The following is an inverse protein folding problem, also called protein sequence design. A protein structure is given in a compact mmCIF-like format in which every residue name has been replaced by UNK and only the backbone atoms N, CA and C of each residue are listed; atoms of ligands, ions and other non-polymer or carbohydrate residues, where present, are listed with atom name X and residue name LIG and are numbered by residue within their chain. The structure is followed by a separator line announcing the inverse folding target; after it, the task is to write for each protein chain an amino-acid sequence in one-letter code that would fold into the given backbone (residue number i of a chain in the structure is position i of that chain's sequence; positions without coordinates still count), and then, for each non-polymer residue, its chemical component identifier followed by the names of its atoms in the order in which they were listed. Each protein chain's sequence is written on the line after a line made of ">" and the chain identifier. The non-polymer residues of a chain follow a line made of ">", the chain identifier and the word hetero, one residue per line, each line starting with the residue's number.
data_IF_449841068636
#
_entry.id   IF_449841068636
#
_cell.length_a   1.000
_cell.length_b   1.000
_cell.length_c   1.000
_cell.angle_alpha   90.00
_cell.angle_beta   90.00
_cell.angle_gamma   90.00
#
_symmetry.space_group_name_H-M   'P 1'
#
loop_
_entity.id
_entity.type
_entity.pdbx_description
1 polymer ?
#
# COMPACT_ATOMS: atom_id res chain seq x y z
N UNK A 1 46.80 -19.15 51.89
CA UNK A 1 47.45 -20.54 52.30
C UNK A 1 46.51 -21.15 53.74
N UNK A 2 45.68 -22.29 53.28
CA UNK A 2 45.01 -22.62 54.58
C UNK A 2 43.95 -22.34 54.80
N UNK A 3 42.35 -22.56 54.62
CA UNK A 3 41.45 -23.74 54.48
C UNK A 3 41.02 -24.08 55.67
N UNK A 4 39.91 -23.94 55.87
CA UNK A 4 39.11 -24.66 56.61
C UNK A 4 37.67 -25.38 56.05
N UNK A 5 37.79 -26.33 56.33
CA UNK A 5 36.49 -27.10 55.56
C UNK A 5 35.17 -27.49 56.70
N UNK A 6 33.83 -27.43 56.69
CA UNK A 6 32.73 -27.50 56.88
C UNK A 6 31.54 -27.63 56.22
N UNK A 7 31.19 -29.13 56.51
CA UNK A 7 30.16 -30.14 55.88
C UNK A 7 28.86 -30.22 56.48
N UNK A 8 28.26 -29.87 55.54
CA UNK A 8 26.61 -30.44 55.78
C UNK A 8 25.45 -30.05 55.08
N UNK A 9 25.19 -30.87 54.34
CA UNK A 9 23.53 -30.97 54.30
C UNK A 9 22.74 -30.63 52.61
N UNK A 10 22.72 -32.17 52.56
CA UNK A 10 22.43 -32.34 51.09
C UNK A 10 20.38 -32.58 51.48
N UNK A 11 19.81 -31.82 51.11
CA UNK A 11 18.14 -32.45 51.16
C UNK A 11 17.84 -32.32 49.37
N UNK A 12 17.31 -33.79 49.16
CA UNK A 12 16.88 -33.56 48.22
C UNK A 12 15.51 -33.52 47.74
N UNK A 13 14.62 -32.95 47.28
CA UNK A 13 13.77 -32.61 46.52
C UNK A 13 13.17 -33.30 45.56
N UNK A 14 12.45 -34.68 45.96
CA UNK A 14 11.87 -35.57 44.73
C UNK A 14 10.59 -34.79 44.37
N UNK A 15 10.80 -34.36 43.30
CA UNK A 15 9.32 -34.24 42.12
C UNK A 15 9.00 -35.43 41.53
N UNK A 16 7.59 -36.01 42.40
CA UNK A 16 7.09 -37.20 41.79
C UNK A 16 6.16 -36.87 40.74
N UNK A 17 6.20 -37.87 39.31
CA UNK A 17 5.06 -37.55 38.51
C UNK A 17 4.12 -38.45 39.34
N UNK A 18 2.88 -38.23 39.09
CA UNK A 18 1.56 -38.66 38.87
C UNK A 18 0.90 -39.13 37.80
N UNK A 19 1.13 -39.81 37.33
CA UNK A 19 -0.14 -40.36 35.62
C UNK A 19 -1.24 -41.17 36.39
N UNK A 20 -2.11 -40.73 35.47
CA UNK A 20 -3.27 -41.77 36.14
C UNK A 20 -4.26 -41.97 35.03
N UNK A 21 -4.81 -42.92 34.34
CA UNK A 21 -5.10 -43.79 33.25
C UNK A 21 -6.48 -44.04 33.77
N UNK A 22 -7.29 -43.62 32.91
CA UNK A 22 -8.73 -44.43 32.88
C UNK A 22 -9.50 -44.24 31.72
N UNK A 23 -9.49 -45.30 30.70
CA UNK A 23 -10.33 -45.58 29.57
C UNK A 23 -12.11 -46.62 30.66
N UNK A 24 -12.53 -46.23 29.29
CA UNK A 24 -13.45 -46.62 28.56
C UNK A 24 -15.20 -46.45 28.08
N UNK A 25 -15.47 -46.25 27.16
CA UNK A 25 -16.41 -47.21 26.59
C UNK A 25 -17.65 -46.67 26.94
N UNK A 26 -19.09 -47.04 25.97
CA UNK A 26 -19.34 -47.51 24.49
C UNK A 26 -20.70 -46.70 24.52
N UNK A 27 -20.66 -45.98 23.08
CA UNK A 27 -21.19 -46.74 21.68
C UNK A 27 -22.88 -46.97 22.17
N UNK A 28 -23.89 -46.17 21.07
CA UNK A 28 -24.98 -46.55 20.28
C UNK A 28 -26.38 -46.60 20.48
N UNK A 29 -27.31 -45.83 20.02
CA UNK A 29 -28.75 -46.29 19.30
C UNK A 29 -29.84 -46.52 19.71
N UNK A 30 -30.68 -45.24 19.12
CA UNK A 30 -31.89 -45.39 18.35
C UNK A 30 -32.74 -44.24 17.96
N UNK A 31 -33.06 -43.94 17.44
CA UNK A 31 -34.17 -44.41 16.12
C UNK A 31 -35.77 -43.55 16.34
N UNK A 32 -36.50 -43.19 15.88
CA UNK A 32 -37.55 -43.27 14.70
C UNK A 32 -38.07 -41.69 14.91
N UNK A 33 -38.83 -41.70 13.74
CA UNK A 33 -39.27 -42.22 12.53
C UNK A 33 -39.76 -41.42 11.49
N UNK A 34 -40.06 -42.27 10.09
CA UNK A 34 -41.04 -41.50 9.12
C UNK A 34 -40.14 -40.85 7.70
N UNK A 35 -40.26 -42.00 6.59
CA UNK A 35 -40.66 -42.03 5.60
C UNK A 35 -40.99 -41.28 4.20
N UNK A 36 -40.72 -41.90 3.52
CA UNK A 36 -40.34 -42.58 2.22
C UNK A 36 -40.51 -42.15 0.61
N UNK A 37 -39.68 -41.73 0.03
CA UNK A 37 -39.69 -41.71 -1.76
C UNK A 37 -38.79 -41.40 -2.60
N UNK A 38 -38.21 -42.76 -2.87
CA UNK A 38 -37.86 -42.86 -4.12
C UNK A 38 -36.48 -42.06 -4.85
N UNK A 39 -35.49 -43.22 -4.95
CA UNK A 39 -34.28 -42.59 -5.67
C UNK A 39 -34.31 -43.09 -7.04
N UNK A 40 -34.19 -42.21 -8.13
CA UNK A 40 -33.50 -42.63 -9.71
C UNK A 40 -32.67 -41.64 -10.17
N UNK A 41 -31.74 -42.24 -10.51
CA UNK A 41 -30.32 -41.74 -11.20
C UNK A 41 -30.60 -41.36 -12.61
N UNK A 42 -29.93 -40.13 -12.75
CA UNK A 42 -30.12 -39.37 -14.68
C UNK A 42 -28.36 -39.24 -14.48
N UNK A 43 -28.03 -40.15 -15.18
CA UNK A 43 -26.94 -39.74 -16.28
C UNK A 43 -27.42 -38.45 -17.02
N UNK A 44 -26.06 -37.39 -17.24
CA UNK A 44 -26.51 -36.02 -18.21
C UNK A 44 -25.12 -36.76 -19.19
N UNK A 45 -25.34 -37.01 -20.09
CA UNK A 45 -24.42 -36.50 -21.19
C UNK A 45 -24.54 -35.38 -21.89
N UNK A 46 -23.89 -34.71 -22.19
CA UNK A 46 -23.84 -33.11 -22.60
C UNK A 46 -22.80 -33.10 -23.84
N UNK A 47 -24.07 -33.26 -25.49
CA UNK A 47 -23.34 -33.34 -26.70
C UNK A 47 -22.52 -32.10 -26.97
N UNK A 48 -21.24 -31.77 -27.82
CA UNK A 48 -21.07 -30.94 -28.93
C UNK A 48 -21.78 -30.79 -29.98
N UNK A 49 -22.05 -29.49 -30.16
CA UNK A 49 -22.25 -29.12 -31.44
C UNK A 49 -21.36 -28.29 -32.34
N UNK A 50 -20.96 -28.88 -33.41
CA UNK A 50 -19.62 -28.11 -33.91
C UNK A 50 -21.04 -27.82 -35.30
N UNK A 51 -20.72 -26.22 -35.51
CA UNK A 51 -20.45 -25.59 -36.89
C UNK A 51 -19.64 -25.11 -37.47
N UNK A 52 -19.59 -25.45 -39.06
CA UNK A 52 -18.25 -25.54 -39.56
C UNK A 52 -18.55 -24.79 -40.72
N UNK A 53 -17.75 -24.54 -41.73
CA UNK A 53 -17.54 -23.76 -43.19
C UNK A 53 -17.47 -22.44 -43.57
N UNK A 54 -16.80 -21.99 -44.35
CA UNK A 54 -16.02 -21.88 -45.41
C UNK A 54 -15.14 -20.75 -45.28
N UNK A 55 -13.86 -21.65 -46.05
CA UNK A 55 -13.01 -21.29 -46.76
C UNK A 55 -13.18 -20.41 -47.96
N UNK A 56 -13.02 -19.52 -48.57
CA UNK A 56 -12.94 -19.21 -49.96
C UNK A 56 -11.26 -18.87 -50.32
N UNK A 57 -10.34 -19.24 -51.37
CA UNK A 57 -8.98 -18.93 -51.74
C UNK A 57 -9.24 -18.88 -53.23
N UNK A 58 -8.69 -17.59 -53.61
CA UNK A 58 -8.54 -17.22 -54.86
C UNK A 58 -7.49 -16.39 -55.76
N UNK A 59 -6.09 -16.67 -55.83
CA UNK A 59 -5.14 -16.22 -56.69
C UNK A 59 -4.91 -15.14 -57.19
N UNK A 60 -3.60 -14.96 -56.05
CA UNK A 60 -2.48 -14.08 -56.81
C UNK A 60 -2.50 -13.23 -57.85
N UNK A 61 -1.28 -12.27 -58.02
CA UNK A 61 0.01 -12.05 -58.42
C UNK A 61 0.66 -11.13 -58.51
N UNK A 62 2.14 -11.71 -58.59
CA UNK A 62 3.43 -11.35 -57.94
C UNK A 62 4.01 -9.70 -59.10
N UNK A 63 4.66 -8.72 -58.44
CA UNK A 63 5.28 -7.60 -58.96
C UNK A 63 6.57 -7.32 -58.29
N UNK A 64 7.54 -7.63 -58.53
CA UNK A 64 8.93 -6.89 -58.16
C UNK A 64 9.06 -5.84 -59.27
N UNK A 65 9.38 -4.54 -58.17
CA UNK A 65 10.14 -3.52 -59.49
C UNK A 65 10.67 -3.38 -58.02
N UNK A 66 12.58 -2.97 -58.34
CA UNK A 66 13.68 -2.32 -57.71
C UNK A 66 13.58 -0.96 -56.75
N UNK A 67 14.45 -1.03 -56.21
CA UNK A 67 15.44 -0.23 -55.72
C UNK A 67 15.52 1.43 -55.08
N UNK A 68 14.90 1.68 -54.33
CA UNK A 68 16.48 2.91 -53.77
C UNK A 68 16.57 3.34 -52.33
N UNK A 69 17.95 2.95 -51.59
CA UNK A 69 18.03 3.33 -50.12
C UNK A 69 17.16 4.89 -50.18
N UNK A 70 16.68 4.82 -49.04
CA UNK A 70 17.03 5.77 -48.06
C UNK A 70 16.98 5.57 -46.34
N UNK A 71 18.03 5.70 -45.71
CA UNK A 71 18.49 5.90 -44.14
C UNK A 71 17.45 6.55 -43.03
N UNK A 72 16.50 5.99 -42.56
CA UNK A 72 15.84 7.40 -41.27
C UNK A 72 15.38 6.13 -40.04
N UNK A 73 16.62 6.27 -39.58
CA UNK A 73 15.57 5.41 -38.01
C UNK A 73 14.74 6.30 -37.31
N UNK A 74 13.76 5.47 -37.91
CA UNK A 74 12.16 5.67 -37.38
C UNK A 74 11.48 5.27 -35.67
N UNK A 75 12.43 6.17 -34.58
CA UNK A 75 11.67 5.33 -33.52
C UNK A 75 10.12 4.93 -33.72
N UNK A 76 9.84 3.83 -32.82
CA UNK A 76 8.24 3.63 -32.30
C UNK A 76 8.02 4.10 -31.18
N UNK A 77 7.83 5.34 -31.57
CA UNK A 77 6.49 5.59 -29.95
C UNK A 77 5.53 4.67 -30.14
N UNK A 78 4.94 3.66 -29.43
CA UNK A 78 3.80 3.52 -29.10
C UNK A 78 2.49 4.74 -28.31
N UNK A 79 1.84 5.70 -28.98
CA UNK A 79 0.97 6.11 -28.28
C UNK A 79 -0.35 5.45 -27.96
N UNK A 80 -0.32 5.51 -26.97
CA UNK A 80 -1.73 4.72 -26.00
C UNK A 80 -2.89 6.22 -26.83
N UNK A 81 -3.91 6.17 -27.90
CA UNK A 81 -4.83 6.53 -28.02
C UNK A 81 -5.86 6.35 -27.25
N UNK A 82 -6.24 7.41 -26.06
CA UNK A 82 -7.48 6.98 -25.06
C UNK A 82 -8.43 7.47 -25.78
N UNK A 83 -9.52 6.43 -26.27
CA UNK A 83 -10.30 7.07 -27.29
C UNK A 83 -11.80 7.96 -25.90
N UNK A 84 -11.58 9.71 -26.95
CA UNK A 84 -12.62 10.30 -26.12
C UNK A 84 -14.13 10.01 -26.17
N UNK A 85 -14.49 9.66 -25.02
CA UNK A 85 -15.96 9.30 -24.88
C UNK A 85 -16.45 9.23 -23.51
N UNK A 86 -16.59 9.96 -22.82
CA UNK A 86 -17.97 10.96 -22.22
C UNK A 86 -17.75 11.98 -20.86
N UNK A 87 -17.81 13.16 -21.47
CA UNK A 87 -17.76 14.29 -21.16
C UNK A 87 -18.98 14.17 -20.34
N UNK A 88 -18.91 14.50 -18.55
CA UNK A 88 -19.87 14.97 -17.55
C UNK A 88 -19.75 13.60 -16.44
N UNK A 89 -18.55 13.83 -15.78
CA UNK A 89 -18.51 13.41 -14.28
C UNK A 89 -17.92 14.14 -13.47
N UNK A 90 -18.36 14.63 -12.55
CA UNK A 90 -17.75 15.18 -11.12
C UNK A 90 -16.15 15.50 -11.40
N UNK A 91 -16.49 17.25 -11.73
CA UNK A 91 -15.84 18.23 -10.63
C UNK A 91 -14.48 18.37 -10.25
N UNK A 92 -13.27 17.64 -11.19
CA UNK A 92 -11.80 17.72 -10.43
C UNK A 92 -10.95 18.12 -11.94
N UNK A 93 -10.79 19.80 -12.13
CA UNK A 93 -10.09 20.40 -12.48
C UNK A 93 -8.77 20.51 -12.62
N UNK A 94 -8.62 19.34 -12.19
CA UNK A 94 -6.68 19.06 -12.62
C UNK A 94 -6.60 18.76 -13.92
N UNK A 95 -6.79 18.63 -14.60
CA UNK A 95 -6.88 18.19 -16.07
C UNK A 95 -6.34 19.49 -16.72
N UNK A 96 -7.13 20.71 -16.60
CA UNK A 96 -7.24 21.98 -17.03
C UNK A 96 -5.37 22.81 -17.22
N UNK A 97 -5.27 22.35 -15.70
CA UNK A 97 -3.76 22.83 -15.33
C UNK A 97 -2.47 21.81 -16.17
N UNK A 98 -2.20 20.64 -16.47
CA UNK A 98 -1.99 20.30 -17.35
C UNK A 98 -1.83 21.00 -18.64
N UNK A 99 -2.95 21.29 -19.31
CA UNK A 99 -2.72 22.03 -20.72
C UNK A 99 -2.51 23.82 -21.23
N UNK A 100 -2.34 24.32 -19.90
CA UNK A 100 -2.01 25.62 -19.82
C UNK A 100 -1.07 26.22 -19.34
N UNK A 101 0.28 26.79 -19.22
CA UNK A 101 1.02 27.57 -18.41
C UNK A 101 1.14 28.66 -19.03
N UNK A 102 -0.40 29.67 -18.47
CA UNK A 102 -0.26 31.03 -18.37
C UNK A 102 -1.28 31.05 -17.98
N UNK A 103 -1.56 31.74 -16.04
CA UNK A 103 -1.92 32.37 -15.60
C UNK A 103 -1.22 33.36 -14.91
N UNK A 104 -2.09 34.68 -15.65
CA UNK A 104 -1.95 35.82 -15.29
C UNK A 104 -2.89 36.47 -13.92
N UNK A 105 -2.25 36.46 -13.10
CA UNK A 105 -2.78 36.88 -11.51
C UNK A 105 -3.75 38.48 -11.56
N UNK A 106 -5.32 37.72 -11.60
CA UNK A 106 -6.07 39.00 -11.70
C UNK A 106 -6.98 38.40 -10.37
N UNK A 107 -6.14 38.94 -9.01
CA UNK A 107 -6.64 38.66 -8.06
C UNK A 107 -6.34 40.11 -7.05
N UNK A 108 -7.24 41.01 -6.75
CA UNK A 108 -6.68 42.51 -6.43
C UNK A 108 -6.93 41.85 -4.50
N UNK A 109 -5.78 41.16 -3.85
CA UNK A 109 -6.42 41.07 -2.39
C UNK A 109 -6.69 42.04 -1.73
N UNK A 110 -7.18 43.09 -0.82
CA UNK A 110 -7.10 44.28 -0.09
C UNK A 110 -6.37 44.05 1.10
N UNK A 111 -5.03 44.62 1.61
CA UNK A 111 -3.94 44.62 1.51
C UNK A 111 -3.68 45.43 2.86
N UNK A 112 -5.06 46.34 2.92
CA UNK A 112 -4.74 47.50 4.58
C UNK A 112 -5.45 47.14 5.60
N UNK A 113 -5.02 46.69 6.70
CA UNK A 113 -4.66 46.35 7.55
C UNK A 113 -4.29 45.59 8.46
N UNK A 114 -3.14 44.50 8.06
CA UNK A 114 -2.57 43.31 8.38
C UNK A 114 -1.10 43.75 8.20
N UNK A 115 -0.69 43.91 9.53
CA UNK A 115 1.10 44.19 10.12
C UNK A 115 1.72 42.80 8.80
N UNK A 116 2.49 43.33 7.94
CA UNK A 116 3.28 42.47 7.15
C UNK A 116 4.34 41.44 8.35
N UNK A 117 4.18 40.12 8.39
CA UNK A 117 4.89 39.03 9.27
C UNK A 117 6.57 39.42 9.18
N UNK A 118 7.38 39.39 10.34
CA UNK A 118 8.35 39.11 9.55
C UNK A 118 8.99 38.23 9.00
N UNK A 119 10.42 38.54 8.88
CA UNK A 119 11.13 37.29 8.27
C UNK A 119 10.89 35.81 8.99
N UNK A 120 11.51 36.36 10.18
CA UNK A 120 11.32 34.65 11.27
C UNK A 120 10.09 34.65 11.47
N UNK A 121 8.68 35.26 11.19
CA UNK A 121 7.85 34.60 11.45
C UNK A 121 7.04 34.21 10.89
N UNK A 122 7.21 34.51 9.34
CA UNK A 122 6.90 33.80 8.15
C UNK A 122 8.03 32.50 8.49
N UNK A 123 9.07 32.33 8.15
CA UNK A 123 10.19 30.73 8.25
C UNK A 123 9.20 29.82 9.31
N UNK A 124 9.10 30.72 10.60
CA UNK A 124 8.47 29.91 11.92
C UNK A 124 7.07 29.26 10.89
N UNK A 125 6.15 29.98 10.46
CA UNK A 125 4.69 29.14 9.57
C UNK A 125 5.58 28.47 8.74
N UNK A 126 6.20 28.91 7.85
CA UNK A 126 6.21 27.93 7.00
C UNK A 126 7.04 26.10 7.79
N UNK A 127 7.80 26.56 8.33
CA UNK A 127 7.93 25.61 9.17
C UNK A 127 7.19 24.60 9.47
N UNK A 128 6.72 24.93 10.82
CA UNK A 128 5.18 24.83 11.15
C UNK A 128 3.73 24.24 10.32
N UNK A 129 3.91 24.59 8.84
CA UNK A 129 3.06 24.00 7.72
C UNK A 129 3.92 22.71 7.26
N UNK A 130 5.25 23.10 7.02
CA UNK A 130 6.10 21.71 6.95
C UNK A 130 5.78 20.39 7.77
N UNK A 131 5.98 21.25 9.10
CA UNK A 131 6.00 20.26 10.25
C UNK A 131 4.13 19.50 10.51
N UNK A 132 3.54 20.03 10.13
CA UNK A 132 2.19 19.40 10.07
C UNK A 132 1.74 18.41 9.44
N UNK A 133 2.72 17.56 8.53
CA UNK A 133 2.59 16.62 7.40
C UNK A 133 3.81 15.57 6.89
N UNK A 134 3.09 14.38 6.89
CA UNK A 134 4.12 13.18 7.02
C UNK A 134 4.07 12.63 6.48
N UNK A 135 4.88 11.42 5.46
CA UNK A 135 4.08 10.64 4.83
C UNK A 135 4.95 8.93 5.47
N UNK A 136 4.04 8.12 5.33
CA UNK A 136 4.63 6.73 5.95
C UNK A 136 4.06 5.83 4.86
N UNK A 137 5.29 4.83 5.00
CA UNK A 137 5.30 3.24 4.64
C UNK A 137 6.21 2.40 5.17
N UNK A 138 5.80 1.11 5.29
CA UNK A 138 5.85 -0.17 5.80
C UNK A 138 6.40 -0.57 4.72
N UNK A 139 7.61 -1.95 5.02
CA UNK A 139 7.92 -3.29 4.77
C UNK A 139 7.79 -4.23 5.48
N UNK A 140 6.81 -5.13 5.21
CA UNK A 140 6.74 -6.25 5.89
C UNK A 140 7.21 -7.70 5.75
N UNK A 141 7.30 -8.54 6.62
CA UNK A 141 7.39 -10.16 6.67
C UNK A 141 6.31 -10.41 6.84
N UNK A 142 6.38 -12.13 6.20
CA UNK A 142 5.27 -13.33 6.79
C UNK A 142 5.85 -13.97 7.77
N UNK A 143 4.68 -14.17 8.90
CA UNK A 143 4.90 -15.07 10.02
C UNK A 143 4.02 -16.04 10.06
N UNK A 144 3.63 -16.60 10.84
CA UNK A 144 2.99 -17.89 11.38
C UNK A 144 2.67 -18.88 9.79
N UNK A 145 1.73 -19.19 10.05
CA UNK A 145 1.98 -20.71 8.86
C UNK A 145 2.18 -19.91 7.89
N UNK A 146 3.02 -20.44 7.01
CA UNK A 146 2.97 -20.28 5.49
C UNK A 146 3.15 -18.73 5.70
N UNK A 147 3.69 -18.00 6.32
CA UNK A 147 3.82 -16.47 5.68
C UNK A 147 2.78 -15.81 5.56
N UNK A 148 1.47 -16.03 6.08
CA UNK A 148 0.44 -15.49 5.76
C UNK A 148 0.46 -14.09 6.68
N UNK A 149 0.85 -14.11 7.96
CA UNK A 149 0.11 -13.02 8.80
C UNK A 149 1.79 -12.02 8.54
N UNK A 150 1.13 -10.45 8.50
CA UNK A 150 2.29 -9.49 8.09
C UNK A 150 2.90 -9.19 9.37
N UNK A 151 3.99 -8.87 9.38
CA UNK A 151 4.70 -8.98 10.53
C UNK A 151 5.56 -7.16 9.79
N UNK A 152 5.91 -6.17 10.94
CA UNK A 152 6.57 -5.22 10.49
C UNK A 152 8.03 -5.43 10.41
N UNK A 153 8.48 -5.09 9.23
CA UNK A 153 10.18 -5.46 9.27
C UNK A 153 11.05 -3.89 8.72
N UNK A 154 10.79 -2.99 8.35
CA UNK A 154 11.00 -1.58 8.14
C UNK A 154 10.10 -0.29 7.86
N UNK A 155 10.14 0.75 8.71
CA UNK A 155 9.09 1.67 8.60
C UNK A 155 9.58 2.90 8.01
N UNK A 156 9.57 3.87 7.15
CA UNK A 156 10.05 4.87 6.82
C UNK A 156 8.95 6.27 7.28
N UNK A 157 9.55 7.12 7.58
CA UNK A 157 8.35 8.44 7.89
C UNK A 157 9.32 10.01 6.84
N UNK A 158 8.56 10.62 6.07
CA UNK A 158 9.41 11.32 4.86
C UNK A 158 8.46 12.50 5.55
N UNK A 159 8.87 14.17 5.68
CA UNK A 159 8.33 15.19 5.94
C UNK A 159 7.71 15.74 4.50
N UNK A 160 7.09 16.82 4.27
CA UNK A 160 6.64 17.63 3.26
C UNK A 160 7.32 17.75 2.09
N UNK A 161 8.79 17.78 2.43
CA UNK A 161 9.70 17.88 1.07
C UNK A 161 9.91 16.35 1.20
N UNK A 162 9.03 15.63 1.64
CA UNK A 162 10.55 14.08 1.27
C UNK A 162 11.79 14.05 2.11
N UNK A 163 12.09 14.74 3.24
CA UNK A 163 12.99 14.16 3.48
C UNK A 163 13.08 13.75 4.80
N UNK A 164 13.71 12.54 5.14
CA UNK A 164 13.39 11.79 6.49
C UNK A 164 13.59 11.67 7.44
N UNK A 165 12.77 11.55 8.19
CA UNK A 165 12.30 11.93 9.42
C UNK A 165 12.65 10.64 10.75
N UNK A 166 12.15 9.50 9.62
CA UNK A 166 12.36 7.95 10.36
C UNK A 166 12.85 6.84 9.48
N UNK A 167 14.03 6.76 9.42
CA UNK A 167 13.85 5.11 8.45
C UNK A 167 14.42 4.09 9.23
N UNK A 168 13.83 3.14 9.72
CA UNK A 168 14.28 1.81 10.46
C UNK A 168 14.06 0.64 10.15
N UNK A 169 14.85 -0.56 9.78
CA UNK A 169 14.77 -1.67 10.10
C UNK A 169 13.72 -2.42 11.74
N UNK A 170 13.07 -3.10 11.87
CA UNK A 170 12.49 -3.75 12.92
C UNK A 170 12.75 -5.12 12.74
N UNK A 171 13.10 -5.46 14.44
CA UNK A 171 13.48 -6.99 14.57
C UNK A 171 11.72 -7.81 14.70
N UNK A 172 11.48 -8.47 14.21
CA UNK A 172 9.93 -9.41 14.14
C UNK A 172 9.98 -9.87 15.48
N UNK A 173 8.75 -9.94 16.51
CA UNK A 173 8.62 -9.93 17.46
C UNK A 173 8.08 -11.65 17.50
N UNK A 174 7.92 -12.07 16.14
CA UNK A 174 7.85 -13.70 16.03
C UNK A 174 9.10 -14.06 14.57
N UNK A 175 8.43 -15.69 14.82
CA UNK A 175 9.31 -16.36 14.00
C UNK A 175 9.25 -16.03 12.24
N UNK A 176 10.32 -15.34 11.35
CA UNK A 176 10.13 -15.07 9.75
C UNK A 176 9.95 -16.50 9.79
N UNK A 177 8.88 -16.70 8.63
CA UNK A 177 8.62 -17.92 7.86
C UNK A 177 8.62 -17.80 6.48
N UNK A 178 8.27 -16.33 5.60
CA UNK A 178 8.39 -15.63 3.97
C UNK A 178 8.97 -14.28 4.82
N UNK A 179 10.31 -14.25 3.90
CA UNK A 179 10.72 -12.55 4.18
C UNK A 179 10.18 -12.02 3.17
N UNK A 180 9.44 -12.35 2.00
CA UNK A 180 9.24 -11.62 0.75
C UNK A 180 10.03 -10.67 0.25
N UNK A 181 11.19 -10.88 -0.03
CA UNK A 181 12.25 -10.36 -0.49
C UNK A 181 12.30 -10.16 -1.42
N UNK A 182 11.68 -10.44 -2.92
CA UNK A 182 11.07 -10.16 -4.32
C UNK A 182 10.62 -8.77 -4.12
N UNK A 183 9.14 -9.20 -3.13
CA UNK A 183 8.38 -7.45 -3.00
C UNK A 183 8.96 -6.26 -1.95
N UNK A 184 9.29 -7.14 -0.42
CA UNK A 184 9.74 -6.07 0.28
C UNK A 184 11.14 -5.85 0.32
N UNK A 185 11.69 -6.22 -0.18
CA UNK A 185 13.89 -5.89 -0.43
C UNK A 185 14.10 -6.22 0.95
N UNK A 186 13.87 -7.12 1.92
CA UNK A 186 13.62 -7.65 3.26
C UNK A 186 15.01 -8.86 3.08
N UNK A 187 15.88 -8.96 3.92
CA UNK A 187 16.69 -9.98 3.92
C UNK A 187 16.84 -10.51 5.73
N UNK A 188 17.53 -11.53 6.28
CA UNK A 188 17.83 -12.19 7.18
C UNK A 188 18.40 -10.61 7.81
N UNK A 189 19.56 -10.49 7.50
CA UNK A 189 20.74 -9.97 8.12
C UNK A 189 20.25 -7.96 8.31
N UNK A 190 19.08 -7.46 7.96
CA UNK A 190 18.44 -6.57 7.65
C UNK A 190 17.49 -6.55 9.11
N UNK A 191 17.11 -7.42 9.60
CA UNK A 191 16.40 -7.84 10.48
C UNK A 191 16.33 -8.18 12.05
N UNK A 192 18.05 -9.02 11.59
CA UNK A 192 18.91 -9.30 13.01
C UNK A 192 19.01 -8.49 13.92
N UNK A 193 19.80 -7.31 13.58
CA UNK A 193 20.12 -6.65 14.03
C UNK A 193 19.11 -5.15 13.92
N UNK A 194 17.72 -5.39 13.82
CA UNK A 194 16.79 -4.43 13.39
C UNK A 194 16.65 -3.97 15.19
N UNK A 195 16.31 -2.42 15.28
CA UNK A 195 16.01 -2.21 16.72
C UNK A 195 14.57 -2.88 16.85
N UNK A 196 14.04 -2.40 18.31
CA UNK A 196 12.82 -3.24 18.96
C UNK A 196 11.51 -2.52 18.19
N UNK A 197 11.03 -3.70 18.18
CA UNK A 197 9.27 -2.35 17.53
C UNK A 197 8.32 -1.93 18.55
N UNK A 198 8.72 -1.91 20.26
CA UNK A 198 8.43 -1.07 20.59
C UNK A 198 8.65 0.28 20.62
N UNK A 199 9.85 0.48 20.61
CA UNK A 199 10.93 1.40 20.83
C UNK A 199 10.27 1.94 19.27
N UNK A 200 10.48 1.31 18.32
CA UNK A 200 10.36 1.92 17.02
C UNK A 200 8.40 2.38 17.19
N UNK A 201 8.06 1.64 17.19
CA UNK A 201 6.52 2.01 17.16
C UNK A 201 6.22 3.32 18.50
N UNK A 202 6.81 3.27 18.96
CA UNK A 202 7.01 4.77 20.50
C UNK A 202 7.34 5.82 19.53
N UNK A 203 8.42 5.88 18.94
CA UNK A 203 9.20 7.06 17.79
C UNK A 203 7.80 7.71 16.73
N UNK A 204 7.24 6.29 16.01
CA UNK A 204 6.19 6.74 14.68
C UNK A 204 5.04 7.22 15.89
N UNK A 205 4.63 6.87 16.98
CA UNK A 205 3.26 7.41 17.33
C UNK A 205 3.74 8.91 18.03
N UNK A 206 5.10 8.76 18.28
CA UNK A 206 5.40 10.62 18.92
C UNK A 206 5.54 11.23 17.58
N UNK A 207 6.00 10.77 16.36
CA UNK A 207 6.32 11.75 15.13
C UNK A 207 4.78 11.23 14.20
N UNK A 208 3.67 11.16 14.17
CA UNK A 208 2.77 10.83 13.75
C UNK A 208 1.81 12.18 14.23
N UNK A 209 1.65 11.79 15.69
CA UNK A 209 0.81 12.33 16.93
C UNK A 209 0.30 14.00 16.53
N UNK A 210 -1.08 14.28 16.11
CA UNK A 210 -1.34 15.47 15.87
C UNK A 210 -0.99 15.93 14.19
N UNK A 211 -0.38 15.44 13.35
CA UNK A 211 -0.06 15.17 12.17
C UNK A 211 -1.05 15.05 11.28
N UNK A 212 -1.16 15.29 9.86
CA UNK A 212 -1.82 14.64 8.70
C UNK A 212 -1.16 13.45 8.46
N UNK A 213 -1.33 12.81 8.01
CA UNK A 213 -0.59 11.19 7.63
C UNK A 213 -1.33 11.21 6.26
N UNK A 214 -0.02 10.60 5.47
CA UNK A 214 -0.19 10.68 3.93
C UNK A 214 0.71 9.03 3.60
N UNK A 215 -0.25 8.74 2.66
CA UNK A 215 0.13 7.25 2.45
C UNK A 215 -0.07 6.80 1.33
N UNK A 216 -0.19 4.90 1.08
CA UNK A 216 -0.74 4.70 0.10
C UNK A 216 -1.18 3.28 0.15
N UNK A 217 -2.50 2.73 0.96
CA UNK A 217 -3.10 1.60 1.75
C UNK A 217 -2.65 1.49 3.02
N UNK A 218 -2.57 3.30 3.89
CA UNK A 218 -2.06 3.30 5.16
C UNK A 218 -3.00 2.25 6.27
N UNK A 219 -4.17 2.06 6.18
CA UNK A 219 -4.53 0.88 6.72
C UNK A 219 -3.88 -0.49 7.22
N UNK A 220 -3.18 -0.91 6.47
CA UNK A 220 -2.10 -1.97 6.83
C UNK A 220 -1.33 -1.61 7.45
N UNK A 221 0.18 -0.56 6.95
CA UNK A 221 0.95 0.21 7.97
C UNK A 221 0.43 0.05 9.17
N UNK A 222 -0.52 0.90 9.64
CA UNK A 222 -1.20 1.24 10.86
C UNK A 222 -1.34 0.03 11.69
N UNK A 223 -2.36 -1.47 11.48
CA UNK A 223 -2.40 -2.52 11.28
C UNK A 223 -0.87 -3.28 11.93
N UNK A 224 -0.12 -3.24 11.43
CA UNK A 224 0.95 -3.90 11.33
C UNK A 224 1.99 -3.42 12.61
N UNK A 225 1.99 -1.63 12.96
CA UNK A 225 2.13 -1.19 13.64
C UNK A 225 1.43 -0.79 15.12
N UNK A 226 0.03 -1.69 15.04
CA UNK A 226 -1.03 -1.45 15.86
C UNK A 226 -1.27 -0.25 16.61
N UNK A 227 -1.11 1.04 15.49
CA UNK A 227 -1.41 2.31 15.94
C UNK A 227 -2.95 2.77 15.42
N UNK A 228 -3.52 3.40 16.07
CA UNK A 228 -4.70 4.07 15.53
C UNK A 228 -4.61 5.27 15.13
N UNK A 229 -5.00 6.16 14.18
CA UNK A 229 -4.54 7.68 13.34
C UNK A 229 -6.11 8.30 13.19
N UNK A 230 -6.60 9.51 13.46
CA UNK A 230 -7.71 9.80 13.69
C UNK A 230 -7.71 9.81 12.05
N UNK A 231 -9.27 9.58 11.85
CA UNK A 231 -9.38 9.37 10.65
C UNK A 231 -9.48 10.97 9.72
N UNK A 232 -10.08 12.11 10.06
CA UNK A 232 -9.64 13.10 9.67
C UNK A 232 -8.59 13.82 9.23
N UNK A 233 -7.57 13.19 9.97
CA UNK A 233 -6.12 13.41 9.20
C UNK A 233 -5.52 12.56 9.01
N UNK A 234 -5.81 11.56 7.98
CA UNK A 234 -5.36 10.81 7.23
C UNK A 234 -5.81 11.41 5.39
N UNK A 235 -5.03 11.23 4.95
CA UNK A 235 -4.55 11.43 3.14
C UNK A 235 -4.16 9.59 2.59
N UNK A 236 -5.33 9.19 2.29
CA UNK A 236 -4.60 8.43 1.68
C UNK A 236 -5.14 7.86 0.40
N UNK A 237 -3.90 7.75 -0.50
CA UNK A 237 -3.91 7.93 -1.73
C UNK A 237 -4.44 6.53 -2.84
N UNK A 238 -4.66 5.68 -1.88
CA UNK A 238 -5.35 4.45 -2.67
C UNK A 238 -6.82 4.48 -2.64
N UNK A 239 -7.31 6.14 -1.82
CA UNK A 239 -8.77 5.59 -1.32
C UNK A 239 -9.47 6.91 -1.71
N UNK A 240 -8.49 7.78 -2.32
CA UNK A 240 -9.17 8.98 -2.66
C UNK A 240 -9.99 9.23 -3.68
N UNK A 241 -11.49 9.25 -3.70
CA UNK A 241 -12.37 8.76 -5.02
C UNK A 241 -12.26 9.55 -6.13
N UNK A 242 -11.70 10.69 -6.02
CA UNK A 242 -11.41 11.66 -7.67
C UNK A 242 -10.32 10.69 -7.98
N UNK A 243 -9.00 10.38 -7.67
CA UNK A 243 -8.00 10.30 -7.84
C UNK A 243 -8.09 8.52 -8.63
N UNK A 244 -8.86 7.30 -7.55
CA UNK A 244 -9.01 6.77 -7.99
C UNK A 244 -10.03 6.43 -9.65
N UNK A 245 -11.30 7.18 -9.55
CA UNK A 245 -11.87 7.00 -10.84
C UNK A 245 -11.22 7.40 -11.80
N UNK A 246 -9.92 8.60 -11.71
CA UNK A 246 -9.43 9.39 -12.83
C UNK A 246 -8.31 8.06 -13.32
N UNK A 247 -7.53 7.68 -12.50
CA UNK A 247 -6.79 5.96 -12.69
C UNK A 247 -6.99 4.95 -12.92
N UNK A 248 -8.05 4.69 -12.15
CA UNK A 248 -8.17 3.72 -12.14
C UNK A 248 -9.82 2.83 -12.33
N UNK A 249 -10.46 3.89 -13.31
CA UNK A 249 -12.37 3.75 -13.49
C UNK A 249 -12.63 3.24 -12.26
N UNK A 250 -12.22 3.88 -10.86
CA UNK A 250 -13.12 4.06 -9.78
C UNK A 250 -12.15 2.46 -8.66
N UNK A 251 -11.78 1.33 -9.52
CA UNK A 251 -10.62 0.88 -8.61
C UNK A 251 -9.56 1.25 -7.50
N UNK A 252 -9.09 0.63 -6.81
CA UNK A 252 -8.08 1.06 -6.29
C UNK A 252 -6.39 0.81 -6.58
N UNK A 253 -6.24 1.99 -7.62
CA UNK A 253 -5.01 1.80 -8.07
C UNK A 253 -3.75 1.29 -7.23
N UNK A 254 -2.70 0.91 -7.77
CA UNK A 254 -1.55 0.29 -7.03
C UNK A 254 -0.59 2.06 -6.98
N UNK A 255 0.02 2.11 -6.26
CA UNK A 255 1.08 3.32 -5.64
C UNK A 255 2.15 3.01 -7.20
N UNK A 256 2.71 2.82 -8.29
CA UNK A 256 3.36 2.08 -9.09
C UNK A 256 2.31 3.45 -9.89
N UNK A 257 1.21 2.75 -10.31
CA UNK A 257 0.39 3.10 -11.59
C UNK A 257 -0.43 4.43 -11.24
N UNK A 258 -0.30 5.18 -9.63
CA UNK A 258 -1.01 6.33 -9.67
C UNK A 258 0.57 7.40 -9.82
N UNK A 259 1.39 6.62 -9.49
CA UNK A 259 2.63 7.58 -9.54
C UNK A 259 3.05 7.95 -10.84
N UNK A 260 2.95 6.92 -12.24
CA UNK A 260 3.41 7.19 -13.48
C UNK A 260 2.24 7.62 -13.91
N UNK A 261 0.63 8.15 -13.49
CA UNK A 261 -0.01 8.93 -14.32
C UNK A 261 -0.24 10.37 -13.71
N UNK A 262 0.23 10.67 -11.97
CA UNK A 262 0.22 12.11 -11.80
C UNK A 262 1.95 12.55 -11.60
N UNK A 263 3.03 11.97 -11.55
CA UNK A 263 3.96 12.35 -11.75
C UNK A 263 4.82 12.43 -13.03
N UNK A 264 4.42 11.09 -13.68
CA UNK A 264 5.42 10.82 -14.44
C UNK A 264 6.56 10.15 -14.11
N UNK A 265 6.77 9.45 -13.22
CA UNK A 265 7.50 8.85 -12.54
C UNK A 265 7.14 7.50 -12.33
N UNK A 266 8.49 6.72 -12.67
CA UNK A 266 8.48 5.17 -12.38
C UNK A 266 9.07 4.74 -10.82
N UNK A 267 8.20 3.92 -10.92
CA UNK A 267 9.44 3.76 -8.92
C UNK A 267 8.93 1.79 -9.04
N UNK A 268 9.25 0.88 -8.09
CA UNK A 268 9.34 -0.21 -7.92
C UNK A 268 9.34 -1.01 -9.20
N UNK A 269 10.68 -0.43 -9.83
CA UNK A 269 11.23 -1.01 -10.73
C UNK A 269 12.10 -1.93 -10.43
N UNK A 270 11.99 -2.48 -9.08
CA UNK A 270 12.54 -3.82 -8.15
C UNK A 270 11.99 -4.12 -6.86
N UNK A 271 12.62 -4.45 -5.79
CA UNK A 271 12.28 -4.66 -5.10
C UNK A 271 11.90 -3.18 -4.36
N UNK A 272 10.92 -3.27 -3.45
CA UNK A 272 10.13 -2.01 -2.97
C UNK A 272 11.41 -1.33 -1.94
N UNK A 273 11.15 0.51 -1.70
CA UNK A 273 11.92 0.79 -0.91
C UNK A 273 11.01 1.86 -0.11
N UNK A 274 10.46 1.23 0.63
CA UNK A 274 9.44 2.29 1.62
C UNK A 274 9.81 3.86 1.86
N UNK A 275 10.82 4.38 1.81
CA UNK A 275 11.55 5.50 1.53
C UNK A 275 10.81 6.45 0.16
N UNK A 276 11.03 5.41 -0.96
CA UNK A 276 10.82 5.94 -2.50
C UNK A 276 9.12 5.72 -2.30
N UNK A 277 8.34 5.04 -1.51
CA UNK A 277 7.02 4.90 -1.88
C UNK A 277 6.20 6.12 -0.86
N UNK A 278 7.21 6.28 0.60
CA UNK A 278 6.48 7.11 1.07
C UNK A 278 6.73 8.88 0.62
N UNK A 279 7.86 8.78 -0.66
CA UNK A 279 8.03 10.17 -0.87
C UNK A 279 7.17 10.08 -2.12
N UNK A 280 6.96 9.46 -3.05
CA UNK A 280 5.68 8.97 -3.90
C UNK A 280 4.40 9.37 -3.60
N UNK A 281 4.49 8.62 -2.47
CA UNK A 281 2.53 9.14 -1.73
C UNK A 281 2.94 10.44 -1.02
N UNK A 282 3.97 11.26 -0.94
CA UNK A 282 3.44 12.44 -0.26
C UNK A 282 3.87 13.39 -1.51
N UNK A 283 4.60 12.93 -2.68
CA UNK A 283 4.54 14.15 -4.26
C UNK A 283 3.06 13.71 -5.02
N UNK A 284 2.38 12.93 -4.33
CA UNK A 284 1.09 12.45 -4.94
C UNK A 284 0.29 13.43 -4.16
N UNK A 285 -0.01 13.35 -3.00
CA UNK A 285 -0.78 14.30 -2.58
C UNK A 285 -0.44 16.07 -2.23
N UNK A 286 0.53 15.90 -2.05
CA UNK A 286 1.40 18.00 -2.83
C UNK A 286 0.62 18.39 -4.10
N UNK A 287 0.86 17.47 -4.90
CA UNK A 287 0.26 17.87 -6.44
C UNK A 287 -1.20 17.95 -6.40
N UNK A 288 -1.85 17.54 -5.26
CA UNK A 288 -3.67 17.37 -5.39
C UNK A 288 -3.40 17.97 -3.86
N UNK A 289 -3.03 18.43 -3.35
CA UNK A 289 -3.39 19.34 -2.00
C UNK A 289 -4.53 20.13 -2.25
N UNK A 290 -4.77 21.11 -3.00
CA UNK A 290 -5.40 22.16 -2.80
C UNK A 290 -6.80 21.60 -3.09
N UNK A 291 -7.11 20.79 -4.09
CA UNK A 291 -8.18 20.53 -4.51
C UNK A 291 -8.90 19.00 -3.75
N UNK A 292 -7.79 18.24 -2.94
CA UNK A 292 -7.86 17.03 -1.76
C UNK A 292 -8.44 17.79 -0.52
N UNK A 293 -7.86 19.31 0.03
CA UNK A 293 -8.38 19.84 1.10
C UNK A 293 -9.75 20.22 0.67
N UNK A 294 -10.05 21.04 -0.23
CA UNK A 294 -11.13 21.34 -0.51
C UNK A 294 -12.30 20.49 -0.69
N UNK A 295 -12.17 19.60 -1.27
CA UNK A 295 -12.78 17.77 -1.36
C UNK A 295 -13.30 17.59 0.03
N UNK A 296 -12.18 17.28 1.01
CA UNK A 296 -12.47 17.20 2.05
C UNK A 296 -13.12 18.48 3.35
N UNK A 297 -13.03 19.56 3.17
CA UNK A 297 -14.13 20.18 3.61
C UNK A 297 -15.59 20.36 3.36
N UNK A 298 -15.92 20.00 2.15
CA UNK A 298 -17.00 20.07 1.55
C UNK A 298 -17.74 18.74 2.11
N UNK A 299 -16.90 17.92 2.06
CA UNK A 299 -17.58 16.65 2.88
C UNK A 299 -18.16 16.75 4.29
N UNK A 300 -17.01 17.25 4.86
CA UNK A 300 -17.54 17.56 6.47
C UNK A 300 -18.50 18.79 6.49
N UNK A 301 -18.89 19.68 5.46
CA UNK A 301 -19.85 20.33 5.75
C UNK A 301 -21.23 19.83 5.38
N UNK A 302 -21.59 18.44 4.91
CA UNK A 302 -22.31 17.81 4.71
C UNK A 302 -22.91 16.65 5.80
N UNK A 303 -22.44 16.52 6.81
CA UNK A 303 -22.19 15.30 7.75
C UNK A 303 -22.53 16.49 8.99
#
# INVERSE_FOLDING_TARGET
>A
MKADVASAGIRKHKFKMEVRSGSTKDESNSRESRQHGKQLTANKTVTEEKRSIIMDSSLGTMKEVSDSNNTGHKKQNNIFTVNNANRKAAGCHWYAYLTNQSYESNGVVNLENNPMPSLSQRQKRKTAQQNKYVAMDCEMVGVGYKGQEDMLARVSIVNKRGEVLLDKFVKPCEMVTDYRTSISGIRPHNIENGDDFHDVQDQVKKLIQGKILVGHGIAKDLGVLQIKHPYPLIRDTARYKPLCRLVANGRTPSLKCITHAILGLDIQSGEHNSIEDARAAMKIYNKLSFDWENHFRKQKNRT
#
